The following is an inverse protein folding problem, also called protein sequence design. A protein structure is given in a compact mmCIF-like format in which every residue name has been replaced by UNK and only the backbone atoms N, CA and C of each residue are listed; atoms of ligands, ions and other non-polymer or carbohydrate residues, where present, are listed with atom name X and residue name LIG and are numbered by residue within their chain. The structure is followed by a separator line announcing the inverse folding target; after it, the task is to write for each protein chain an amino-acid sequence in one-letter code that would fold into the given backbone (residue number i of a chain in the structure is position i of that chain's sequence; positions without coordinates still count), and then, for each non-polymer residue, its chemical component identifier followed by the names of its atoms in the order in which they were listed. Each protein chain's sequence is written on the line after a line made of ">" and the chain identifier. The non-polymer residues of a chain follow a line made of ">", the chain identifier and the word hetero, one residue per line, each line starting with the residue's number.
data_IF_601403095444
#
_entry.id   IF_601403095444
#
_cell.length_a   1.000
_cell.length_b   1.000
_cell.length_c   1.000
_cell.angle_alpha   90.00
_cell.angle_beta   90.00
_cell.angle_gamma   90.00
#
_symmetry.space_group_name_H-M   'P 1'
#
loop_
_entity.id
_entity.type
_entity.pdbx_description
1 polymer ?
#
# COMPACT_ATOMS: atom_id res chain seq x y z
N UNK A 1 -38.00 30.72 32.16
CA UNK A 1 -38.00 29.87 30.97
C UNK A 1 -36.50 29.19 31.10
N UNK A 2 -36.30 28.11 31.04
CA UNK A 2 -34.74 27.56 30.83
C UNK A 2 -34.62 27.24 30.29
N UNK A 3 -33.79 27.58 28.94
CA UNK A 3 -33.58 26.69 27.52
C UNK A 3 -32.23 25.82 27.94
N UNK A 4 -32.31 24.89 28.43
CA UNK A 4 -31.44 23.53 28.47
C UNK A 4 -30.57 23.48 26.89
N UNK A 5 -28.97 23.79 26.94
CA UNK A 5 -28.18 23.36 26.06
C UNK A 5 -28.03 22.18 26.25
N UNK A 6 -28.52 21.04 24.70
CA UNK A 6 -28.34 19.89 24.77
C UNK A 6 -27.00 20.06 24.31
N UNK A 7 -25.56 19.63 25.30
CA UNK A 7 -24.33 19.25 24.87
C UNK A 7 -24.50 17.83 24.15
N UNK A 8 -24.49 17.61 22.52
CA UNK A 8 -24.14 16.33 22.07
C UNK A 8 -22.78 16.01 22.20
N UNK A 9 -22.97 14.74 22.73
CA UNK A 9 -21.77 13.66 23.09
C UNK A 9 -21.52 13.08 21.43
N UNK A 10 -20.22 13.82 21.22
CA UNK A 10 -19.51 13.24 19.89
C UNK A 10 -19.21 11.93 20.45
N UNK A 11 -19.36 11.02 19.64
CA UNK A 11 -18.42 10.02 19.19
C UNK A 11 -17.18 9.69 18.78
N UNK A 12 -16.93 8.56 19.48
CA UNK A 12 -15.18 8.63 19.08
C UNK A 12 -15.17 9.12 17.40
N UNK A 13 -14.23 10.07 16.88
CA UNK A 13 -13.84 10.27 16.21
C UNK A 13 -13.51 9.12 15.09
N UNK A 14 -13.82 8.29 14.20
CA UNK A 14 -12.93 7.39 13.76
C UNK A 14 -12.64 7.49 12.81
N UNK A 15 -11.07 7.13 13.01
CA UNK A 15 -10.04 7.71 11.29
C UNK A 15 -10.37 7.43 10.43
N UNK A 16 -9.87 8.27 9.55
CA UNK A 16 -10.02 8.06 8.02
C UNK A 16 -9.85 6.81 7.42
N UNK A 17 -10.63 6.23 6.84
CA UNK A 17 -10.18 5.15 6.17
C UNK A 17 -8.81 5.13 5.37
N UNK A 18 -8.33 6.04 4.73
CA UNK A 18 -6.85 6.19 4.15
C UNK A 18 -5.87 6.49 5.20
N UNK A 19 -6.29 6.47 6.78
CA UNK A 19 -5.05 6.38 7.55
C UNK A 19 -4.16 5.10 8.06
N UNK A 20 -5.13 4.31 8.01
CA UNK A 20 -5.04 2.68 7.75
C UNK A 20 -5.36 1.87 6.48
N UNK A 21 -4.63 2.11 5.47
CA UNK A 21 -5.43 1.83 3.62
C UNK A 21 -4.95 0.18 3.58
N UNK A 22 -3.96 -0.08 3.95
CA UNK A 22 -4.07 -1.66 4.14
C UNK A 22 -5.23 -2.51 5.16
N UNK A 23 -5.16 -1.85 6.28
CA UNK A 23 -6.16 -2.52 7.36
C UNK A 23 -7.39 -2.44 6.34
N UNK A 24 -7.86 -1.22 5.86
CA UNK A 24 -9.10 -0.89 5.52
C UNK A 24 -9.59 -1.72 4.33
N UNK A 25 -8.76 -2.07 3.47
CA UNK A 25 -8.61 -3.02 2.46
C UNK A 25 -8.67 -4.43 3.24
N UNK A 26 -7.81 -4.91 3.90
CA UNK A 26 -8.13 -6.46 4.12
C UNK A 26 -9.30 -6.65 4.77
N UNK A 27 -9.62 -6.02 5.66
CA UNK A 27 -11.11 -5.95 6.29
C UNK A 27 -12.66 -5.51 5.42
N UNK A 28 -11.77 -5.07 3.99
CA UNK A 28 -12.97 -5.22 3.01
C UNK A 28 -12.96 -5.46 1.85
N UNK A 29 -12.71 -4.83 0.71
CA UNK A 29 -12.86 -5.34 -0.57
C UNK A 29 -11.96 -6.34 -0.45
N UNK A 30 -11.01 -6.42 -0.08
CA UNK A 30 -9.61 -7.14 -0.16
C UNK A 30 -9.81 -8.73 0.82
N UNK A 31 -10.83 -8.66 1.56
CA UNK A 31 -11.02 -9.42 2.52
C UNK A 31 -10.63 -11.09 2.69
N UNK A 32 -10.83 -11.61 0.98
CA UNK A 32 -10.30 -12.77 0.50
C UNK A 32 -8.72 -12.84 0.36
N UNK A 33 -8.43 -12.08 -0.01
CA UNK A 33 -6.73 -12.35 0.55
C UNK A 33 -6.25 -12.08 1.25
N UNK A 34 -7.03 -11.85 2.84
CA UNK A 34 -6.51 -11.82 4.35
C UNK A 34 -6.14 -12.78 5.16
N UNK A 35 -4.45 -12.98 5.07
CA UNK A 35 -4.02 -13.85 6.30
C UNK A 35 -3.81 -13.25 7.47
N UNK A 36 -4.81 -13.96 8.66
CA UNK A 36 -5.12 -13.68 9.78
C UNK A 36 -4.73 -14.42 10.86
N UNK A 37 -3.98 -13.62 12.11
CA UNK A 37 -3.56 -13.69 13.57
C UNK A 37 -3.92 -12.72 14.62
N UNK A 38 -5.09 -13.03 15.14
CA UNK A 38 -5.34 -11.94 16.24
C UNK A 38 -6.55 -10.99 15.42
N UNK A 39 -5.11 -9.72 15.05
CA UNK A 39 -6.13 -8.43 14.91
C UNK A 39 -4.94 -8.28 13.74
N UNK A 40 -4.27 -8.59 13.66
CA UNK A 40 -2.98 -8.44 12.48
C UNK A 40 -3.68 -9.52 11.19
N UNK A 41 -3.54 -8.42 10.16
CA UNK A 41 -3.74 -8.73 8.85
C UNK A 41 -2.69 -8.90 8.06
N UNK A 42 -2.17 -9.85 6.91
CA UNK A 42 -1.56 -9.74 5.79
C UNK A 42 -2.41 -10.02 4.90
N UNK A 43 -1.14 -9.53 3.47
CA UNK A 43 -1.45 -10.50 2.01
C UNK A 43 -0.58 -11.41 1.68
N UNK A 44 -0.99 -12.56 0.99
CA UNK A 44 -0.28 -13.50 0.96
C UNK A 44 1.21 -13.20 0.23
N UNK A 45 1.87 -13.70 0.30
CA UNK A 45 3.47 -12.94 0.27
C UNK A 45 3.37 -12.78 -1.47
N UNK A 46 3.44 -13.32 -2.04
CA UNK A 46 3.62 -13.37 -3.67
C UNK A 46 2.26 -12.01 -4.21
N UNK A 47 1.56 -11.91 -3.38
CA UNK A 47 0.42 -10.89 -3.65
C UNK A 47 0.99 -9.51 -3.54
N UNK A 48 1.31 -9.10 -2.08
CA UNK A 48 1.85 -7.96 -1.45
C UNK A 48 2.46 -8.11 -0.22
N UNK A 49 3.72 -7.44 -0.13
CA UNK A 49 4.19 -7.09 1.33
C UNK A 49 3.98 -6.78 1.89
N UNK A 50 2.26 -6.18 2.26
CA UNK A 50 1.90 -5.29 3.05
C UNK A 50 1.21 -6.14 4.09
N UNK A 51 1.68 -5.46 5.24
CA UNK A 51 0.87 -6.01 6.43
C UNK A 51 0.23 -5.06 7.05
N UNK A 52 -1.52 -5.33 7.94
CA UNK A 52 -1.70 -4.49 8.78
C UNK A 52 -1.85 -4.53 10.01
N UNK A 53 -1.45 -3.80 11.06
CA UNK A 53 -1.45 -3.73 12.16
C UNK A 53 -3.22 -2.77 12.76
N UNK A 54 -3.82 -2.92 14.13
CA UNK A 54 -4.65 -2.10 14.51
C UNK A 54 -3.83 -0.95 14.54
N UNK A 55 -4.88 0.22 14.77
CA UNK A 55 -4.33 1.39 15.08
C UNK A 55 -3.52 2.01 16.29
N UNK A 56 -4.16 0.81 17.57
CA UNK A 56 -3.08 1.05 18.60
C UNK A 56 -2.58 -0.36 18.69
N UNK A 57 -1.63 -1.15 18.50
CA UNK A 57 -1.29 -2.65 18.44
C UNK A 57 -0.39 -2.56 20.10
N UNK A 58 -1.17 -3.97 20.37
CA UNK A 58 -0.15 -4.19 22.04
C UNK A 58 0.83 -5.31 21.38
N UNK A 59 1.31 -5.90 22.92
CA UNK A 59 2.40 -6.18 23.01
C UNK A 59 1.99 -8.09 22.28
N UNK A 60 0.75 -8.12 21.83
CA UNK A 60 0.14 -9.38 21.27
C UNK A 60 -0.61 -9.28 20.45
N UNK A 61 -0.69 -7.96 19.12
CA UNK A 61 -0.82 -8.08 18.27
C UNK A 61 1.01 -8.28 17.34
N UNK A 62 1.92 -7.73 18.65
CA UNK A 62 2.92 -7.74 18.16
C UNK A 62 3.82 -9.23 17.77
N UNK A 63 3.23 -9.97 18.68
CA UNK A 63 3.27 -11.72 18.99
C UNK A 63 2.91 -12.42 17.86
N UNK A 64 1.68 -11.73 17.56
CA UNK A 64 0.37 -12.51 16.33
C UNK A 64 1.74 -12.15 14.56
N UNK A 65 2.28 -10.53 14.84
CA UNK A 65 2.99 -10.28 13.99
C UNK A 65 4.05 -11.18 13.45
N UNK A 66 4.43 -11.38 14.49
CA UNK A 66 6.23 -12.22 14.45
C UNK A 66 5.56 -13.44 13.91
N UNK A 67 4.71 -14.25 14.44
CA UNK A 67 4.59 -15.55 14.01
C UNK A 67 3.78 -15.67 12.93
N UNK A 68 3.16 -14.62 12.18
CA UNK A 68 2.52 -14.45 11.24
C UNK A 68 3.48 -14.43 10.04
N UNK A 69 4.56 -14.06 10.43
CA UNK A 69 5.58 -13.47 9.70
C UNK A 69 6.72 -14.50 9.32
N UNK A 70 7.01 -15.20 10.44
CA UNK A 70 8.00 -16.09 10.68
C UNK A 70 9.21 -15.55 11.70
N UNK A 71 10.18 -16.50 12.42
CA UNK A 71 11.54 -15.71 13.01
C UNK A 71 12.66 -14.87 11.98
N UNK A 72 12.70 -14.15 12.16
CA UNK A 72 13.66 -13.16 11.54
C UNK A 72 13.14 -12.69 10.67
N UNK A 73 12.14 -12.77 10.49
CA UNK A 73 11.46 -12.01 8.74
C UNK A 73 11.50 -10.61 8.47
N UNK A 74 11.86 -10.19 7.82
CA UNK A 74 11.28 -8.60 7.40
C UNK A 74 9.79 -8.02 7.26
N UNK A 75 9.76 -7.28 7.73
CA UNK A 75 7.60 -6.92 8.01
C UNK A 75 7.52 -5.85 6.89
N UNK A 76 7.19 -5.40 5.96
CA UNK A 76 6.84 -4.00 6.03
C UNK A 76 5.27 -3.08 6.54
N UNK A 77 5.63 -2.23 7.04
CA UNK A 77 4.54 -1.70 7.60
C UNK A 77 4.06 -0.52 7.29
N UNK A 78 3.09 -0.38 6.19
CA UNK A 78 3.25 1.11 5.13
C UNK A 78 2.21 1.75 6.08
N UNK A 79 2.58 3.02 6.83
CA UNK A 79 1.72 3.82 7.07
C UNK A 79 1.64 3.65 8.54
N UNK A 80 2.64 3.07 9.24
CA UNK A 80 2.73 2.62 11.00
C UNK A 80 3.79 3.90 10.59
N UNK A 81 2.76 4.94 12.31
CA UNK A 81 3.32 5.74 12.98
C UNK A 81 3.55 5.76 14.54
N UNK A 82 3.72 4.41 14.70
CA UNK A 82 3.17 3.86 16.15
C UNK A 82 5.17 3.55 16.77
N UNK A 83 5.10 3.15 18.18
CA UNK A 83 6.57 3.37 17.98
C UNK A 83 6.08 0.99 17.75
N UNK A 84 7.60 1.18 17.24
CA UNK A 84 8.21 -0.26 17.21
C UNK A 84 8.70 -1.02 18.39
N UNK A 85 8.37 -2.59 18.64
CA UNK A 85 9.06 -2.51 19.92
C UNK A 85 10.27 -2.97 19.96
N UNK A 86 11.12 -3.19 20.97
CA UNK A 86 12.23 -2.81 21.64
C UNK A 86 13.23 -4.19 20.77
N UNK A 87 12.42 -5.45 20.75
CA UNK A 87 13.44 -6.39 20.36
C UNK A 87 12.60 -6.56 18.45
N UNK A 88 12.17 -5.65 18.02
CA UNK A 88 12.02 -5.62 16.32
C UNK A 88 13.15 -4.58 16.01
N UNK A 89 13.81 -5.38 15.18
CA UNK A 89 14.70 -4.05 14.27
C UNK A 89 13.87 -3.31 12.73
N UNK A 90 14.31 -1.38 13.49
CA UNK A 90 14.07 -1.31 12.16
C UNK A 90 14.90 -1.46 10.88
N UNK A 91 14.86 -1.88 10.21
CA UNK A 91 15.60 -2.49 8.80
C UNK A 91 15.58 -1.22 7.54
N UNK A 92 14.28 -0.71 7.65
CA UNK A 92 14.08 0.15 6.65
C UNK A 92 13.15 1.80 7.42
N UNK A 93 13.21 2.62 6.88
CA UNK A 93 12.40 3.90 7.21
C UNK A 93 12.57 5.03 6.46
N UNK A 94 11.50 5.05 5.08
CA UNK A 94 11.40 6.39 4.38
C UNK A 94 10.00 7.29 4.59
N UNK A 95 10.11 8.58 4.25
CA UNK A 95 9.35 9.22 4.64
C UNK A 95 8.17 9.46 3.88
N UNK A 96 7.03 9.10 3.51
CA UNK A 96 6.36 9.22 2.34
C UNK A 96 5.01 10.48 2.19
N UNK A 97 4.05 10.85 1.01
CA UNK A 97 3.39 11.12 1.07
C UNK A 97 2.38 10.29 0.62
N UNK A 98 0.78 10.78 0.70
CA UNK A 98 0.06 10.33 0.86
C UNK A 98 -0.82 11.57 -0.10
N UNK A 99 -1.46 11.43 -1.13
CA UNK A 99 -2.12 12.31 -1.99
C UNK A 99 -3.67 11.53 -2.39
N UNK A 100 -4.57 12.44 -2.47
CA UNK A 100 -6.00 12.20 -2.91
C UNK A 100 -6.52 12.61 -4.28
N UNK A 101 -7.49 12.45 -4.98
CA UNK A 101 -7.98 13.30 -6.10
C UNK A 101 -8.42 14.18 -5.70
N UNK A 102 -8.15 15.58 -5.95
CA UNK A 102 -9.08 16.63 -5.92
C UNK A 102 -9.12 17.54 -6.95
N UNK A 103 -9.75 16.90 -8.27
CA UNK A 103 -9.75 17.55 -9.42
C UNK A 103 -9.42 16.60 -11.17
N UNK A 104 -8.68 15.36 -10.37
CA UNK A 104 -8.24 14.91 -11.89
C UNK A 104 -8.75 15.01 -13.10
N UNK A 105 -8.02 15.41 -14.23
CA UNK A 105 -8.46 15.52 -15.39
C UNK A 105 -8.60 13.90 -16.15
N UNK A 106 -9.95 13.28 -15.21
CA UNK A 106 -9.62 11.69 -15.86
C UNK A 106 -9.86 11.50 -16.81
N UNK A 107 -9.65 10.48 -17.57
CA UNK A 107 -9.85 9.98 -19.35
C UNK A 107 -9.58 8.95 -19.57
N UNK A 108 -10.20 8.15 -20.64
CA UNK A 108 -9.57 6.87 -21.27
C UNK A 108 -8.54 7.32 -21.77
N UNK A 109 -7.61 6.63 -22.19
CA UNK A 109 -6.29 6.80 -23.19
C UNK A 109 -6.22 5.50 -24.11
N UNK A 110 -6.51 5.86 -25.40
CA UNK A 110 -6.50 4.69 -26.61
C UNK A 110 -5.70 4.16 -26.57
N UNK A 111 -4.13 4.37 -26.88
CA UNK A 111 -3.08 3.73 -26.22
C UNK A 111 -3.10 2.49 -25.33
N UNK A 112 -3.43 2.45 -24.35
CA UNK A 112 -3.32 2.04 -22.81
C UNK A 112 -4.27 0.72 -23.18
N UNK A 113 -3.72 -0.48 -22.74
CA UNK A 113 -4.19 -1.72 -23.04
C UNK A 113 -4.08 -2.41 -21.43
N UNK A 114 -5.56 -3.06 -21.51
CA UNK A 114 -5.98 -3.41 -19.98
C UNK A 114 -4.30 -4.47 -19.98
N UNK A 115 -3.86 -4.94 -18.98
CA UNK A 115 -2.61 -5.87 -18.72
C UNK A 115 -3.39 -7.02 -17.80
N UNK A 116 -3.09 -8.40 -18.63
CA UNK A 116 -3.46 -9.62 -17.50
C UNK A 116 -2.52 -10.52 -17.41
N UNK A 117 -3.00 -11.32 -16.77
CA UNK A 117 -1.70 -12.63 -16.31
C UNK A 117 -0.91 -13.01 -17.09
N UNK A 118 -1.12 -13.07 -18.18
CA UNK A 118 -0.20 -13.66 -19.72
C UNK A 118 1.68 -12.56 -19.87
N UNK A 119 1.14 -11.10 -19.10
CA UNK A 119 1.50 -10.36 -19.36
C UNK A 119 2.83 -9.68 -18.24
N UNK A 120 2.35 -10.79 -16.67
CA UNK A 120 3.18 -10.31 -15.79
C UNK A 120 4.59 -10.69 -15.97
N UNK A 121 5.38 -11.63 -16.44
CA UNK A 121 6.51 -11.39 -17.22
C UNK A 121 7.57 -10.89 -17.59
N UNK A 122 6.63 -9.80 -18.64
CA UNK A 122 6.82 -8.59 -19.27
C UNK A 122 7.14 -7.22 -17.96
N UNK A 123 5.77 -7.15 -17.17
CA UNK A 123 5.70 -6.16 -16.20
C UNK A 123 6.61 -6.47 -15.10
N UNK A 124 6.82 -7.73 -15.15
CA UNK A 124 8.12 -7.66 -13.72
C UNK A 124 9.48 -7.80 -14.19
N UNK A 125 9.55 -7.51 -15.77
CA UNK A 125 10.84 -7.39 -16.25
C UNK A 125 10.62 -5.25 -16.40
N UNK A 126 9.52 -5.06 -16.56
CA UNK A 126 9.86 -3.07 -16.66
C UNK A 126 9.90 -2.88 -15.04
N UNK A 127 9.50 -3.56 -14.13
CA UNK A 127 9.62 -3.11 -12.85
C UNK A 127 10.96 -3.51 -12.67
N UNK A 128 11.59 -4.33 -12.84
CA UNK A 128 13.58 -4.52 -12.50
C UNK A 128 14.04 -3.55 -12.64
N UNK A 129 13.43 -3.05 -14.09
CA UNK A 129 14.36 -1.71 -14.62
C UNK A 129 13.94 -0.73 -14.26
N UNK A 130 12.87 -0.10 -13.72
CA UNK A 130 12.36 1.19 -13.27
C UNK A 130 12.14 1.53 -11.96
N UNK A 131 11.95 0.34 -10.83
CA UNK A 131 12.14 0.23 -9.70
C UNK A 131 11.38 1.08 -8.93
N UNK A 132 10.17 1.43 -9.51
CA UNK A 132 8.57 1.92 -8.93
C UNK A 132 8.09 1.68 -7.64
N UNK A 133 8.61 0.65 -6.52
CA UNK A 133 8.49 0.07 -5.73
C UNK A 133 7.39 -1.43 -5.91
N UNK A 134 7.16 -1.95 -4.53
CA UNK A 134 6.94 -3.99 -4.55
C UNK A 134 5.99 -3.98 -5.72
N UNK A 135 6.03 -4.73 -6.62
CA UNK A 135 5.22 -5.65 -7.98
C UNK A 135 5.76 -6.87 -7.89
N UNK A 136 4.91 -7.81 -7.45
CA UNK A 136 4.91 -9.52 -7.16
C UNK A 136 4.04 -9.90 -8.51
N UNK A 137 4.80 -11.33 -8.07
CA UNK A 137 3.89 -12.54 -9.59
C UNK A 137 2.22 -12.12 -9.07
N UNK A 138 1.64 -12.29 -8.44
CA UNK A 138 0.32 -12.18 -8.02
C UNK A 138 -0.14 -10.58 -7.85
N UNK A 139 0.52 -9.91 -8.15
CA UNK A 139 0.21 -8.61 -7.40
C UNK A 139 -0.91 -8.11 -8.51
N UNK A 140 -0.93 -8.58 -9.83
CA UNK A 140 -2.14 -7.84 -10.82
C UNK A 140 -3.33 -8.31 -10.42
N UNK A 141 -3.88 -9.41 -9.41
CA UNK A 141 -4.93 -9.94 -8.37
C UNK A 141 -5.35 -8.74 -8.34
N UNK A 142 -4.79 -7.59 -7.63
CA UNK A 142 -5.47 -6.87 -6.83
C UNK A 142 -5.95 -5.83 -7.28
N UNK A 143 -5.72 -5.82 -8.75
CA UNK A 143 -7.13 -4.39 -9.23
C UNK A 143 -6.98 -4.74 -11.01
N UNK A 144 -6.94 -2.95 -11.87
CA UNK A 144 -6.85 -3.41 -13.03
C UNK A 144 -5.41 -2.50 -13.16
N UNK A 145 -4.67 -3.49 -14.12
CA UNK A 145 -3.74 -2.96 -14.72
C UNK A 145 -3.42 -2.21 -16.15
N UNK A 146 -2.74 -1.38 -16.49
CA UNK A 146 -3.07 -0.91 -17.67
C UNK A 146 -1.54 -0.17 -18.25
N UNK A 147 -1.21 -0.81 -19.53
CA UNK A 147 0.27 -0.35 -19.86
C UNK A 147 0.33 0.53 -21.64
N UNK A 148 1.19 0.52 -21.85
CA UNK A 148 1.37 1.30 -23.13
C UNK A 148 2.35 0.26 -23.55
N UNK A 149 2.39 0.21 -24.99
CA UNK A 149 3.14 -0.99 -25.91
C UNK A 149 3.82 0.12 -26.63
N UNK A 150 5.08 0.10 -27.20
CA UNK A 150 5.61 0.33 -28.00
C UNK A 150 6.53 -0.55 -29.32
N UNK A 151 6.74 -0.59 -30.24
CA UNK A 151 6.90 -2.13 -31.22
C UNK A 151 6.97 -3.37 -30.51
N UNK A 152 5.87 -3.45 -30.02
CA UNK A 152 4.90 -4.77 -29.06
C UNK A 152 5.72 -4.97 -27.78
N UNK A 153 6.82 -4.31 -27.39
CA UNK A 153 6.97 -3.94 -26.01
C UNK A 153 6.67 -3.49 -24.67
N UNK A 154 6.41 -3.57 -23.51
CA UNK A 154 5.75 -2.49 -22.37
C UNK A 154 6.77 -1.75 -22.13
N UNK A 155 6.51 -0.70 -22.39
CA UNK A 155 7.01 0.41 -22.21
C UNK A 155 6.81 1.18 -21.03
N UNK A 156 5.29 1.30 -20.57
CA UNK A 156 4.74 1.98 -19.51
C UNK A 156 3.91 1.56 -19.01
N UNK A 157 3.50 1.21 -17.72
CA UNK A 157 2.21 0.71 -16.93
C UNK A 157 1.91 1.79 -15.62
N UNK A 158 0.48 1.48 -15.11
CA UNK A 158 0.39 1.73 -14.03
C UNK A 158 -0.88 1.22 -13.44
N UNK A 159 -1.23 0.55 -12.23
CA UNK A 159 -2.26 -0.13 -11.75
C UNK A 159 -3.14 0.45 -10.43
N UNK A 160 -3.71 -0.61 -9.90
CA UNK A 160 -4.83 -0.78 -9.01
C UNK A 160 -3.68 -1.16 -7.32
N UNK A 161 -3.80 -1.06 -6.23
CA UNK A 161 -3.04 -1.87 -4.87
C UNK A 161 -4.30 -2.07 -4.39
N UNK A 162 -4.75 -0.76 -3.14
CA UNK A 162 -5.45 -1.13 -1.74
C UNK A 162 -6.08 -0.13 -2.62
N UNK A 163 -7.71 -1.32 -2.38
CA UNK A 163 -8.98 -0.78 -2.00
C UNK A 163 -9.40 -0.52 -0.29
N UNK A 164 -9.33 0.47 0.05
CA UNK A 164 -9.97 1.02 1.22
C UNK A 164 -11.47 1.36 0.76
N UNK A 165 -12.68 1.21 1.73
CA UNK A 165 -14.01 1.41 1.24
C UNK A 165 -14.08 2.87 0.31
N UNK A 166 -14.47 3.06 -0.60
CA UNK A 166 -14.88 4.04 -1.51
C UNK A 166 -13.14 4.93 -1.87
N UNK A 167 -12.60 4.42 -1.80
CA UNK A 167 -10.88 4.48 -2.56
C UNK A 167 -10.20 3.29 -3.29
N UNK A 168 -9.46 4.02 -3.86
CA UNK A 168 -8.40 3.24 -4.64
C UNK A 168 -7.10 4.13 -5.07
N UNK A 169 -6.09 2.95 -4.61
CA UNK A 169 -4.70 3.49 -4.76
C UNK A 169 -4.36 3.08 -6.09
N UNK A 170 -3.79 3.96 -6.76
CA UNK A 170 -3.34 3.85 -7.82
C UNK A 170 -1.13 3.65 -7.65
N UNK A 171 -1.10 2.64 -8.47
CA UNK A 171 0.42 2.17 -7.71
C UNK A 171 0.71 1.58 -9.24
N UNK A 172 2.23 1.17 -8.74
CA UNK A 172 3.06 0.39 -9.71
C UNK A 172 3.32 1.35 -11.16
N UNK A 173 3.18 3.07 -11.01
CA UNK A 173 3.41 4.03 -12.09
C UNK A 173 4.92 3.92 -12.49
N UNK A 174 4.99 3.61 -13.90
CA UNK A 174 6.85 3.06 -14.22
C UNK A 174 6.39 3.66 -15.61
N UNK A 175 7.71 3.87 -15.85
CA UNK A 175 8.18 4.36 -18.00
C UNK A 175 9.84 3.86 -18.09
N UNK A 176 10.00 2.92 -18.90
CA UNK A 176 10.96 2.57 -19.09
C UNK A 176 12.12 3.66 -19.74
N UNK A 177 13.05 3.71 -18.93
CA UNK A 177 14.04 5.17 -19.08
C UNK A 177 14.19 5.40 -20.56
N UNK A 178 14.25 4.52 -21.84
CA UNK A 178 14.03 5.05 -23.04
C UNK A 178 13.16 5.90 -23.26
N UNK A 179 11.65 5.86 -22.68
CA UNK A 179 10.53 6.66 -23.56
C UNK A 179 10.13 7.66 -22.02
N UNK A 180 10.87 8.11 -21.01
CA UNK A 180 10.72 8.96 -19.98
C UNK A 180 10.80 10.79 -21.04
N UNK A 181 10.03 11.63 -20.22
CA UNK A 181 10.02 12.51 -20.99
C UNK A 181 8.94 12.63 -21.96
N UNK A 182 8.04 11.75 -22.52
CA UNK A 182 6.74 11.57 -23.14
C UNK A 182 5.71 11.47 -22.61
N UNK A 183 5.07 11.83 -21.54
CA UNK A 183 4.07 12.01 -20.68
C UNK A 183 3.27 10.64 -20.39
N UNK A 184 3.85 9.30 -20.36
CA UNK A 184 3.03 8.16 -20.50
C UNK A 184 2.51 8.05 -19.67
N UNK A 185 3.50 8.14 -18.19
CA UNK A 185 3.03 8.08 -17.48
C UNK A 185 1.81 8.90 -16.79
N UNK A 186 1.63 10.59 -16.86
CA UNK A 186 0.77 11.07 -16.90
C UNK A 186 -0.50 10.52 -17.61
N UNK A 187 -0.80 10.02 -18.98
CA UNK A 187 -1.66 9.59 -19.56
C UNK A 187 -2.06 8.11 -18.90
N UNK A 188 -1.16 7.10 -18.47
CA UNK A 188 -1.96 6.38 -17.74
C UNK A 188 -2.30 6.43 -15.99
N UNK A 189 -1.95 7.43 -15.15
CA UNK A 189 -2.55 7.28 -14.54
C UNK A 189 -4.25 8.29 -14.41
N UNK A 190 -4.18 9.10 -15.66
CA UNK A 190 -5.30 9.56 -15.63
C UNK A 190 -6.58 8.77 -16.23
N UNK A 191 -5.91 7.60 -16.90
CA UNK A 191 -6.59 6.50 -17.79
C UNK A 191 -6.70 5.48 -16.73
N UNK A 192 -6.31 5.23 -15.43
CA UNK A 192 -6.51 4.10 -14.46
C UNK A 192 -7.73 5.27 -13.28
N UNK A 193 -7.33 6.49 -13.38
CA UNK A 193 -8.09 7.45 -12.69
C UNK A 193 -9.88 7.17 -13.05
N UNK A 194 -9.72 7.00 -14.04
CA UNK A 194 -11.02 7.23 -14.96
C UNK A 194 -11.35 5.57 -14.52
N UNK A 195 -10.96 5.03 -14.64
CA UNK A 195 -11.81 3.70 -14.22
C UNK A 195 -12.02 3.64 -12.86
N UNK A 196 -10.96 4.35 -11.72
CA UNK A 196 -11.38 4.03 -10.22
C UNK A 196 -12.87 5.03 -10.65
N UNK A 197 -12.72 6.23 -11.02
CA UNK A 197 -13.95 7.39 -10.91
C UNK A 197 -15.47 6.21 -11.40
N UNK A 198 -15.45 6.33 -12.68
CA UNK A 198 -16.06 5.34 -13.49
C UNK A 198 -16.76 4.11 -12.49
N UNK A 199 -16.27 3.17 -11.27
CA UNK A 199 -17.11 2.62 -10.23
C UNK A 199 -17.59 3.77 -8.84
N UNK A 200 -17.26 4.67 -8.84
CA UNK A 200 -17.90 5.75 -7.88
C UNK A 200 -16.53 5.42 -6.59
N UNK A 201 -15.78 5.67 -6.65
CA UNK A 201 -14.43 5.43 -5.72
C UNK A 201 -13.31 6.81 -6.40
N UNK A 202 -12.70 7.29 -5.35
CA UNK A 202 -11.94 7.95 -5.29
C UNK A 202 -10.69 7.54 -5.38
N UNK A 203 -9.48 7.90 -6.33
CA UNK A 203 -8.09 7.95 -6.71
C UNK A 203 -7.85 8.50 -5.60
N UNK A 204 -6.49 7.49 -5.09
CA UNK A 204 -5.51 7.99 -4.28
C UNK A 204 -4.16 7.29 -4.21
N UNK A 205 -2.89 8.11 -3.72
CA UNK A 205 -1.70 7.15 -4.02
C UNK A 205 -0.71 7.57 -3.19
N UNK A 206 0.65 6.82 -2.95
CA UNK A 206 1.50 7.30 -1.71
C UNK A 206 2.36 7.45 -2.91
N UNK A 207 3.23 8.24 -2.23
CA UNK A 207 5.35 8.47 -3.14
C UNK A 207 5.99 8.62 -2.03
N UNK A 208 7.30 8.32 -2.26
CA UNK A 208 8.21 8.78 -1.25
C UNK A 208 8.21 10.65 -1.23
N UNK A 209 8.50 11.14 0.12
CA UNK A 209 8.52 12.35 0.08
C UNK A 209 9.84 13.17 -0.50
N UNK A 210 10.69 12.44 -0.79
CA UNK A 210 12.05 13.23 -1.47
C UNK A 210 11.81 12.73 -3.20
N UNK A 211 10.62 12.33 -3.42
CA UNK A 211 10.64 11.59 -5.23
C UNK A 211 10.02 13.32 -5.71
N UNK A 212 10.24 14.09 -5.20
CA UNK A 212 9.67 15.48 -5.99
C UNK A 212 9.41 15.82 -6.82
N UNK A 213 9.83 15.13 -8.43
CA UNK A 213 9.33 15.09 -9.70
C UNK A 213 7.97 13.99 -9.48
N UNK A 214 7.91 13.10 -8.86
CA UNK A 214 6.50 12.08 -8.66
C UNK A 214 5.13 12.96 -8.08
N UNK A 215 6.09 13.91 -6.78
CA UNK A 215 5.05 14.59 -6.13
C UNK A 215 4.36 16.03 -6.90
N UNK A 216 5.26 16.04 -7.77
CA UNK A 216 4.89 17.26 -8.60
C UNK A 216 4.42 17.30 -9.92
N UNK A 217 4.73 16.06 -10.24
CA UNK A 217 3.79 15.32 -11.15
C UNK A 217 2.58 15.22 -10.66
N UNK A 218 2.15 14.43 -9.95
CA UNK A 218 0.83 13.97 -9.35
C UNK A 218 -0.25 15.25 -9.17
N UNK A 219 0.19 16.84 -8.26
CA UNK A 219 0.29 17.55 -7.93
C UNK A 219 -0.59 18.56 -9.22
N UNK A 220 0.45 18.54 -10.17
CA UNK A 220 0.14 18.99 -11.90
C UNK A 220 -1.11 18.24 -12.85
N UNK A 221 -1.41 17.03 -12.14
CA UNK A 221 -2.52 16.22 -12.57
C UNK A 221 -3.64 16.50 -11.93
N UNK A 222 -3.73 16.95 -10.46
CA UNK A 222 -4.40 17.25 -9.82
C UNK A 222 -5.59 16.35 -8.52
N UNK A 223 -4.20 15.80 -7.98
CA UNK A 223 -4.02 15.03 -6.95
C UNK A 223 -3.14 16.12 -5.76
N UNK A 224 -4.01 16.36 -4.45
CA UNK A 224 -3.75 17.09 -3.33
C UNK A 224 -3.15 16.15 -2.18
N UNK A 225 -2.19 16.91 -1.68
CA UNK A 225 -1.37 16.37 -0.22
C UNK A 225 -2.62 16.00 0.71
N UNK A 226 -2.43 14.46 1.03
CA UNK A 226 -3.83 14.53 2.30
C UNK A 226 -2.83 14.74 3.51
N UNK A 227 -1.53 13.90 3.51
CA UNK A 227 -1.02 13.59 4.57
C UNK A 227 0.24 13.11 4.16
N UNK A 228 1.26 13.61 5.56
CA UNK A 228 2.72 12.82 5.30
C UNK A 228 2.73 11.64 5.88
N UNK A 229 3.36 10.59 5.91
CA UNK A 229 2.97 9.22 6.23
C UNK A 229 4.45 8.51 6.42
N UNK A 230 5.02 7.14 6.37
CA UNK A 230 6.27 6.52 6.60
C UNK A 230 6.09 5.10 5.68
N UNK A 231 7.07 4.47 4.65
CA UNK A 231 7.38 3.51 4.70
C UNK A 231 8.56 2.78 5.77
N UNK A 232 7.61 2.00 6.27
CA UNK A 232 8.52 1.33 7.57
C UNK A 232 8.44 -0.45 7.17
N UNK A 233 9.80 -0.82 7.70
CA UNK A 233 10.29 -2.10 7.41
C UNK A 233 10.71 -2.42 8.99
N UNK A 234 9.88 -3.85 9.33
CA UNK A 234 10.90 -4.19 10.55
C UNK A 234 11.32 -5.62 10.98
N UNK A 235 12.25 -5.92 11.25
CA UNK A 235 12.37 -7.19 11.18
C UNK A 235 12.09 -8.12 12.67
N UNK A 236 11.12 -8.74 12.85
CA UNK A 236 10.14 -9.75 13.56
C UNK A 236 11.67 -10.67 14.57
N UNK A 237 11.47 -10.51 15.48
CA UNK A 237 12.52 -10.98 16.72
C UNK A 237 13.02 -12.55 16.06
N UNK A 238 14.42 -13.29 16.70
CA UNK A 238 15.05 -14.40 16.43
C UNK A 238 13.44 -15.09 17.20
N UNK A 239 13.40 -16.43 17.09
CA UNK A 239 12.62 -16.94 18.29
C UNK A 239 14.17 -17.12 19.14
N UNK A 240 13.58 -16.57 20.41
CA UNK A 240 14.67 -16.61 21.53
C UNK A 240 15.03 -18.34 21.46
N UNK A 241 16.26 -18.58 21.53
CA UNK A 241 17.10 -20.09 21.71
C UNK A 241 15.97 -20.61 23.01
N UNK A 242 15.32 -21.56 23.03
CA UNK A 242 14.40 -22.18 23.81
C UNK A 242 15.35 -22.71 25.19
N UNK A 243 15.08 -21.60 26.05
CA UNK A 243 15.97 -21.21 27.20
C UNK A 243 15.91 -23.21 28.28
N UNK A 244 17.23 -23.69 27.74
CA UNK A 244 17.44 -25.13 28.22
C UNK A 244 16.62 -24.86 29.93
N UNK A 245 15.04 -25.84 30.03
CA UNK A 245 14.56 -26.03 31.03
C UNK A 245 14.97 -26.84 32.01
N UNK A 246 16.36 -25.60 33.05
CA UNK A 246 16.97 -26.06 33.82
C UNK A 246 15.79 -27.29 35.23
N UNK A 247 17.18 -28.62 34.27
CA UNK A 247 16.42 -29.77 35.11
C UNK A 247 16.78 -29.28 36.66
N UNK A 248 15.95 -29.52 37.41
CA UNK A 248 16.14 -29.90 38.95
C UNK A 248 16.96 -30.89 39.42
N UNK A 249 17.70 -30.71 40.27
CA UNK A 249 18.41 -31.66 40.74
C UNK A 249 17.50 -32.45 41.45
N UNK A 250 17.54 -34.29 41.27
CA UNK A 250 16.66 -34.47 42.25
C UNK A 250 17.56 -35.02 43.31
N UNK A 251 17.27 -34.91 44.79
CA UNK A 251 17.68 -35.23 45.71
C UNK A 251 17.42 -36.52 46.34
#
# INVERSE_FOLDING_TARGET
>A
MNVRTGRTAGGPVRGHVLDHPALASLTGPHARFAERRGRVLRYPVDVSPWTALPEEPDARDWADLAALAGPGAEVPLPGFVGRVPADWEITFRVEGVQLVDDGLAAAPDPEAVRLGPADVPEMLGLIARTEPGPFLPRTIELGTYLGIRRQGALVAMAGERLHPPGYTEISAVCTDPAFRGRGLASRLVLAVAHGIRARGETPFLHTGARNTNAVRLYESLGFRLRRRTAFLAARAPQEADGGAAAAAPAA
#
